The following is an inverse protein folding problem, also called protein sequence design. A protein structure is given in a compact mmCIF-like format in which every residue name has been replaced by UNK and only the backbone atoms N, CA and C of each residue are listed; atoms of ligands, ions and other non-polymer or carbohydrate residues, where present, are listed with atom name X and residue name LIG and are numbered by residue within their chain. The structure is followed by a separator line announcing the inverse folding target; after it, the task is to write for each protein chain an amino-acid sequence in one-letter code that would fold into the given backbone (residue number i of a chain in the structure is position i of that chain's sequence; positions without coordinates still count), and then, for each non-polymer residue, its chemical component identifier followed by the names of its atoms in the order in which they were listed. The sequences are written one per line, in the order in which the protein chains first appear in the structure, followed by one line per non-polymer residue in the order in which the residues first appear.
data_IF_622826178561
#
_entry.id   IF_622826178561
#
_cell.length_a   1.000
_cell.length_b   1.000
_cell.length_c   1.000
_cell.angle_alpha   90.00
_cell.angle_beta   90.00
_cell.angle_gamma   90.00
#
_symmetry.space_group_name_H-M   'P 1'
#
loop_
_entity.id
_entity.type
_entity.pdbx_description
1 polymer ?
#
# COMPACT_ATOMS: atom_id res chain seq x y z
N UNK A 1 4.66 25.52 -0.74
CA UNK A 1 5.99 25.39 0.04
C UNK A 1 6.89 24.66 -1.64
N UNK A 2 7.72 25.25 -2.03
CA UNK A 2 8.84 25.05 -3.12
C UNK A 2 9.30 23.26 -3.12
N UNK A 3 9.02 22.44 -3.73
CA UNK A 3 9.35 21.01 -4.29
C UNK A 3 11.20 21.01 -4.20
N UNK A 4 12.07 20.48 -3.64
CA UNK A 4 12.89 20.35 -4.71
C UNK A 4 12.58 19.23 -5.93
N UNK A 5 13.09 19.48 -6.73
CA UNK A 5 13.27 18.86 -8.49
C UNK A 5 13.28 17.65 -8.53
N UNK A 6 12.50 16.53 -7.89
CA UNK A 6 13.00 15.20 -7.88
C UNK A 6 13.64 14.57 -9.40
N UNK A 7 14.83 13.59 -9.17
CA UNK A 7 15.52 13.39 -10.26
C UNK A 7 14.72 12.08 -10.48
N UNK A 8 14.67 12.12 -12.20
CA UNK A 8 14.00 10.83 -13.00
C UNK A 8 14.31 9.50 -12.46
N UNK A 9 15.01 8.95 -11.66
CA UNK A 9 15.65 7.84 -11.31
C UNK A 9 15.47 7.63 -9.97
N UNK A 10 14.99 6.72 -9.76
CA UNK A 10 13.70 6.69 -8.23
C UNK A 10 14.06 4.95 -8.09
N UNK A 11 14.53 5.18 -6.57
CA UNK A 11 14.74 3.48 -6.02
C UNK A 11 13.93 3.44 -5.07
N UNK A 12 13.24 2.57 -4.51
CA UNK A 12 12.12 2.10 -3.44
C UNK A 12 12.51 0.30 -3.15
N UNK A 13 12.36 0.29 -1.88
CA UNK A 13 12.12 -1.53 -1.42
C UNK A 13 10.67 -1.56 -1.17
N UNK A 14 9.76 -2.76 -0.95
CA UNK A 14 9.08 -2.94 -0.65
C UNK A 14 9.14 -4.32 -0.03
N UNK A 15 8.74 -4.24 1.41
CA UNK A 15 8.75 -5.45 2.19
C UNK A 15 6.75 -5.75 2.64
N UNK A 16 6.48 -7.02 2.32
CA UNK A 16 5.34 -7.54 2.97
C UNK A 16 5.30 -8.13 2.91
N UNK A 17 4.00 -8.42 3.63
CA UNK A 17 3.62 -10.07 5.01
C UNK A 17 2.30 -10.35 4.71
N UNK A 18 1.97 -11.93 4.87
CA UNK A 18 0.97 -12.62 4.74
C UNK A 18 0.96 -13.23 5.93
N UNK A 19 0.03 -13.42 6.69
CA UNK A 19 -0.46 -14.17 7.60
C UNK A 19 -1.63 -14.95 7.85
N UNK A 20 -1.97 -16.81 7.51
CA UNK A 20 -3.40 -16.83 7.60
C UNK A 20 -3.89 -17.04 9.27
N UNK A 21 -5.20 -16.02 9.39
CA UNK A 21 -5.43 -16.51 10.18
C UNK A 21 -6.60 -18.20 10.44
N UNK A 22 -6.91 -18.05 9.40
CA UNK A 22 -8.27 -19.55 9.28
C UNK A 22 -7.99 -19.93 7.79
N UNK A 23 -8.52 -21.03 7.35
CA UNK A 23 -8.71 -21.21 5.99
C UNK A 23 -9.13 -20.53 4.71
N UNK A 24 -9.60 -19.11 5.45
CA UNK A 24 -10.49 -18.37 4.69
C UNK A 24 -10.16 -17.15 4.98
N UNK A 25 -9.67 -16.58 6.05
CA UNK A 25 -8.88 -15.39 6.49
C UNK A 25 -7.49 -15.22 6.44
N UNK A 26 -6.85 -14.35 6.06
CA UNK A 26 -5.97 -14.02 6.30
C UNK A 26 -5.66 -12.29 6.56
N UNK A 27 -4.44 -11.81 7.16
CA UNK A 27 -4.47 -10.23 7.25
C UNK A 27 -2.90 -10.11 6.75
N UNK A 28 -2.77 -9.18 5.96
CA UNK A 28 -1.92 -8.71 5.51
C UNK A 28 -1.10 -7.41 5.41
N UNK A 29 0.12 -7.11 5.36
CA UNK A 29 0.73 -6.11 5.78
C UNK A 29 1.95 -5.65 4.67
N UNK A 30 1.91 -4.33 4.15
CA UNK A 30 2.83 -4.25 3.40
C UNK A 30 3.40 -2.42 3.46
N UNK A 31 4.60 -2.44 3.48
CA UNK A 31 5.42 -1.10 3.80
C UNK A 31 6.64 -0.88 2.38
N UNK A 32 6.87 0.26 1.76
CA UNK A 32 7.27 0.80 0.68
C UNK A 32 8.11 2.00 1.15
N UNK A 33 9.44 2.09 1.45
CA UNK A 33 11.12 2.82 1.43
C UNK A 33 11.38 3.38 0.27
N UNK A 34 10.95 4.43 0.67
CA UNK A 34 11.32 5.37 -0.94
C UNK A 34 12.82 5.91 -1.04
N UNK A 35 14.02 5.73 -1.55
CA UNK A 35 15.28 5.84 -0.67
C UNK A 35 16.37 7.08 -1.33
N UNK A 36 15.39 7.75 -2.15
CA UNK A 36 16.42 8.89 -2.74
C UNK A 36 15.10 9.97 -3.46
N UNK A 37 14.05 10.42 -2.22
CA UNK A 37 13.05 11.12 -2.30
C UNK A 37 13.46 12.48 -1.92
N UNK A 38 13.07 13.50 -2.81
CA UNK A 38 13.70 14.73 -3.03
C UNK A 38 12.80 15.52 -1.61
N UNK A 39 14.04 16.30 -1.24
CA UNK A 39 13.40 17.28 0.25
C UNK A 39 12.45 17.98 -0.23
N UNK A 40 11.47 17.60 0.86
CA UNK A 40 10.18 18.80 0.90
C UNK A 40 8.72 17.83 -0.22
N UNK A 41 8.84 16.51 -0.47
CA UNK A 41 8.00 16.19 -1.33
C UNK A 41 6.79 15.52 -0.57
N UNK A 42 5.46 15.76 -1.67
CA UNK A 42 4.18 16.01 -0.46
C UNK A 42 3.94 14.30 0.01
N UNK A 43 4.79 13.55 -1.12
CA UNK A 43 4.76 12.03 -0.93
C UNK A 43 5.59 11.38 0.33
N UNK A 44 4.66 10.63 1.40
CA UNK A 44 5.45 9.53 1.92
C UNK A 44 5.83 8.50 1.75
N UNK A 45 6.10 7.37 2.93
CA UNK A 45 5.83 6.06 2.73
C UNK A 45 4.89 5.50 2.62
N UNK A 46 4.41 4.72 2.36
CA UNK A 46 3.24 4.04 2.25
C UNK A 46 3.22 2.57 3.32
N UNK A 47 2.64 2.66 3.63
CA UNK A 47 1.96 1.84 4.39
C UNK A 47 0.70 1.10 4.73
N UNK A 48 0.05 -0.45 4.40
CA UNK A 48 -0.91 -1.15 3.99
C UNK A 48 -1.16 -2.19 4.80
N UNK A 49 -2.13 -2.25 5.24
CA UNK A 49 -3.18 -3.47 6.63
C UNK A 49 -4.12 -3.42 5.89
N UNK A 50 -4.46 -5.07 5.63
CA UNK A 50 -5.53 -5.76 4.46
C UNK A 50 -6.02 -7.16 5.13
N UNK A 51 -6.81 -7.18 4.76
CA UNK A 51 -7.91 -8.74 5.02
C UNK A 51 -8.03 -9.08 3.93
N UNK A 52 -8.11 -10.45 3.62
CA UNK A 52 -8.82 -11.62 2.47
C UNK A 52 -9.46 -12.68 3.20
N UNK A 53 -10.79 -12.76 2.38
CA UNK A 53 -11.57 -13.27 2.86
C UNK A 53 -12.00 -14.39 1.91
N UNK A 54 -11.58 -15.75 1.67
CA UNK A 54 -11.45 -16.87 1.04
C UNK A 54 -13.29 -17.63 0.79
N UNK A 55 -14.03 -17.38 -0.37
CA UNK A 55 -14.93 -18.23 -0.27
C UNK A 55 -15.03 -19.43 -1.28
N UNK A 56 -14.03 -19.89 -1.34
CA UNK A 56 -13.52 -20.50 -2.80
C UNK A 56 -13.58 -20.05 -3.86
N UNK A 57 -14.71 -19.80 -4.99
CA UNK A 57 -14.20 -18.81 -6.39
C UNK A 57 -14.22 -17.77 -6.33
N UNK A 58 -13.63 -16.93 -4.72
CA UNK A 58 -13.73 -15.66 -4.62
C UNK A 58 -12.90 -15.07 -3.79
N UNK A 59 -11.81 -14.15 -3.87
CA UNK A 59 -11.15 -13.58 -2.79
C UNK A 59 -11.07 -12.58 -2.39
N UNK A 60 -11.94 -11.70 -1.53
CA UNK A 60 -12.51 -10.70 -1.25
C UNK A 60 -11.08 -9.95 -0.49
N UNK A 61 -10.51 -8.97 -1.14
CA UNK A 61 -9.34 -8.17 -0.10
C UNK A 61 -9.45 -7.11 0.26
N UNK A 62 -9.74 -6.61 1.65
CA UNK A 62 -9.91 -5.37 2.14
C UNK A 62 -8.31 -4.75 2.42
N UNK A 63 -8.06 -3.71 2.29
CA UNK A 63 -7.16 -2.89 2.62
C UNK A 63 -7.65 -1.31 2.94
N UNK A 64 -6.51 -1.17 3.75
CA UNK A 64 -6.49 -0.11 4.58
C UNK A 64 -5.24 0.89 4.31
N UNK A 65 -4.79 1.63 3.78
CA UNK A 65 -3.10 2.40 3.12
C UNK A 65 -2.87 3.61 3.45
N UNK A 66 -2.17 4.48 3.26
CA UNK A 66 -1.91 5.99 3.19
C UNK A 66 -1.55 5.95 1.75
N UNK A 67 -1.59 5.06 1.03
CA UNK A 67 -1.47 5.18 -0.77
C UNK A 67 -2.86 5.17 -1.41
N UNK A 68 -3.03 6.43 -2.62
CA UNK A 68 -4.60 5.63 -3.40
C UNK A 68 -4.45 4.76 -3.80
N UNK A 69 -3.22 5.10 -4.89
CA UNK A 69 -3.03 3.95 -5.91
C UNK A 69 -2.75 2.43 -5.50
N UNK A 70 -3.12 1.60 -6.11
CA UNK A 70 -3.16 0.01 -5.35
C UNK A 70 -2.27 -0.80 -6.51
N UNK A 71 -1.79 -0.48 -7.61
CA UNK A 71 -0.73 -0.59 -8.68
C UNK A 71 0.90 -0.45 -7.60
N UNK A 72 1.46 -1.30 -7.83
CA UNK A 72 2.81 -1.59 -7.18
C UNK A 72 3.38 -0.27 -6.98
N UNK A 73 4.08 0.42 -8.60
CA UNK A 73 4.45 1.70 -8.89
C UNK A 73 3.61 2.76 -8.21
N UNK A 74 2.65 2.46 -8.08
CA UNK A 74 1.70 4.06 -7.84
C UNK A 74 1.72 3.56 -6.68
N UNK A 75 1.77 2.56 -5.61
CA UNK A 75 1.66 2.36 -4.62
C UNK A 75 3.17 2.52 -3.36
N UNK A 76 3.87 2.50 -3.98
CA UNK A 76 5.50 3.10 -3.67
C UNK A 76 5.62 4.28 -3.73
N UNK A 77 5.34 5.19 -4.62
CA UNK A 77 5.47 6.72 -4.82
C UNK A 77 4.42 7.57 -4.10
N UNK A 78 3.09 7.02 -4.48
CA UNK A 78 2.30 7.94 -3.88
C UNK A 78 1.44 7.59 -2.90
N UNK A 79 1.76 7.86 -1.70
CA UNK A 79 1.23 7.49 -0.07
C UNK A 79 1.24 9.57 0.48
N UNK A 80 -0.19 9.84 -0.03
CA UNK A 80 -0.65 10.95 0.24
C UNK A 80 -1.30 11.27 1.58
N UNK A 81 -1.47 10.19 2.45
CA UNK A 81 -2.09 9.93 3.90
C UNK A 81 -0.92 10.08 4.90
N UNK A 82 -1.79 10.38 5.88
CA UNK A 82 -0.40 10.10 7.30
C UNK A 82 -1.60 8.82 8.29
N UNK A 83 -1.05 7.99 8.58
CA UNK A 83 -1.56 7.11 9.56
C UNK A 83 -1.85 7.86 11.10
N UNK A 84 -0.74 8.60 11.55
CA UNK A 84 -0.68 9.73 12.72
C UNK A 84 -1.66 10.58 13.03
N UNK A 85 -2.34 10.86 11.72
CA UNK A 85 -3.59 11.55 11.96
C UNK A 85 -4.54 11.11 11.31
N UNK A 86 -4.84 9.63 11.13
CA UNK A 86 -6.10 8.93 10.91
C UNK A 86 -6.22 9.10 9.61
N UNK A 87 -5.53 9.61 8.18
CA UNK A 87 -5.64 9.76 7.73
C UNK A 87 -4.94 8.88 6.24
N UNK A 88 -6.29 8.02 6.37
CA UNK A 88 -6.08 6.36 5.35
C UNK A 88 -7.30 6.43 3.94
N UNK A 89 -6.99 5.26 3.43
CA UNK A 89 -8.04 5.44 2.42
C UNK A 89 -8.36 3.81 2.77
N UNK A 90 -9.38 3.51 2.54
CA UNK A 90 -10.08 2.24 1.73
C UNK A 90 -10.02 1.52 0.79
N UNK A 91 -9.49 1.21 0.22
CA UNK A 91 -9.87 0.35 -1.16
C UNK A 91 -9.88 -1.80 -1.40
N UNK A 92 -11.04 -1.94 -2.13
CA UNK A 92 -11.33 -3.35 -2.18
C UNK A 92 -10.84 -3.94 -3.68
N UNK A 93 -10.46 -5.62 -3.65
CA UNK A 93 -10.57 -5.85 -4.39
C UNK A 93 -11.24 -7.51 -4.54
N UNK A 94 -11.57 -7.71 -5.79
CA UNK A 94 -12.64 -8.88 -5.83
C UNK A 94 -11.76 -10.04 -6.93
N UNK A 95 -11.08 -11.25 -6.42
CA UNK A 95 -9.97 -12.06 -6.94
C UNK A 95 -10.84 -12.92 -7.61
N UNK A 96 -11.09 -13.64 -8.69
CA UNK A 96 -11.97 -14.74 -9.41
C UNK A 96 -10.36 -16.07 -9.40
N UNK A 97 -10.43 -16.87 -8.16
CA UNK A 97 -10.19 -18.35 -9.03
C UNK A 97 -10.94 -19.44 -9.91
N UNK A 98 -10.61 -19.94 -10.86
CA UNK A 98 -11.06 -20.69 -11.42
C UNK A 98 -10.53 -21.91 -11.21
#
# INVERSE_FOLDING_TARGET
MSYDPQDNTQYALGLGGRYKLTNRWSINADYGYHLNRADGSPFVNPLSIGFDLETGGHVFQLHFTNSQPMLTNGFLSQGTGDWTDGRFFFGFNLVRVF
#
